data_IF_075199751080
#
_entry.id   IF_075199751080
#
_cell.length_a   1.000
_cell.length_b   1.000
_cell.length_c   1.000
_cell.angle_alpha   90.00
_cell.angle_beta   90.00
_cell.angle_gamma   90.00
#
_symmetry.space_group_name_H-M   'P 1'
#
loop_
_entity.id
_entity.type
_entity.pdbx_description
1 polymer ?
#
# COMPACT_ATOMS: atom_id res chain seq x y z
N UNK A 1 7.07 3.25 -19.41
CA UNK A 1 5.72 3.12 -18.38
C UNK A 1 5.02 4.10 -18.02
N UNK A 2 5.29 5.21 -18.54
CA UNK A 2 4.70 6.73 -18.81
C UNK A 2 3.23 6.80 -19.66
N UNK A 3 3.04 5.86 -20.94
CA UNK A 3 2.42 6.18 -21.70
C UNK A 3 1.25 5.36 -21.19
N UNK A 4 1.83 4.57 -20.61
CA UNK A 4 0.50 3.36 -19.70
C UNK A 4 -0.28 3.89 -18.80
N UNK A 5 0.64 4.36 -17.37
CA UNK A 5 -0.04 5.23 -16.75
C UNK A 5 -0.78 6.52 -17.39
N UNK A 6 -0.22 7.19 -18.21
CA UNK A 6 -0.77 8.35 -18.48
C UNK A 6 -2.59 7.88 -19.44
N UNK A 7 -1.80 6.71 -20.08
CA UNK A 7 -3.49 6.21 -20.55
C UNK A 7 -4.34 5.81 -19.64
N UNK A 8 -4.13 4.90 -18.49
CA UNK A 8 -5.02 4.47 -17.46
C UNK A 8 -5.46 5.93 -16.75
N UNK A 9 -4.61 6.60 -16.23
CA UNK A 9 -5.25 8.17 -15.61
C UNK A 9 -6.07 9.33 -16.19
N UNK A 10 -6.26 9.13 -17.48
CA UNK A 10 -7.07 9.71 -18.94
C UNK A 10 -8.65 8.52 -18.92
N UNK A 11 -7.93 7.28 -18.47
CA UNK A 11 -9.74 6.28 -18.90
C UNK A 11 -10.32 6.29 -17.83
N UNK A 12 -9.46 6.40 -16.59
CA UNK A 12 -10.18 6.57 -14.97
C UNK A 12 -10.89 7.69 -14.49
N UNK A 13 -10.46 8.97 -15.77
CA UNK A 13 -11.03 9.88 -14.97
C UNK A 13 -12.45 10.33 -16.37
N UNK A 14 -12.55 9.03 -17.50
CA UNK A 14 -13.90 9.49 -18.47
C UNK A 14 -15.30 9.11 -17.62
N UNK A 15 -16.35 10.35 -18.07
CA UNK A 15 -17.72 9.61 -17.73
C UNK A 15 -18.67 8.36 -17.96
N UNK A 16 -17.82 7.42 -18.87
CA UNK A 16 -18.38 6.64 -19.30
C UNK A 16 -17.79 5.31 -18.33
N UNK A 17 -18.60 5.24 -17.57
CA UNK A 17 -18.20 3.70 -16.50
C UNK A 17 -17.20 2.56 -16.43
N UNK A 18 -17.60 1.89 -17.62
CA UNK A 18 -16.61 0.72 -18.03
C UNK A 18 -15.10 1.44 -18.40
N UNK A 19 -14.86 2.40 -19.30
CA UNK A 19 -13.74 2.82 -19.16
C UNK A 19 -12.93 3.30 -17.10
N UNK A 20 -13.75 4.03 -16.55
CA UNK A 20 -12.92 4.30 -15.24
C UNK A 20 -13.19 3.09 -14.73
N UNK A 21 -13.77 2.20 -14.48
CA UNK A 21 -13.95 0.68 -13.63
C UNK A 21 -12.92 -0.42 -13.87
N UNK A 22 -12.44 -0.62 -15.43
CA UNK A 22 -11.42 -1.29 -15.87
C UNK A 22 -10.41 -0.56 -15.71
N UNK A 23 -9.48 0.77 -15.93
CA UNK A 23 -8.90 1.46 -16.07
C UNK A 23 -8.25 1.55 -14.68
N UNK A 24 -9.74 1.95 -13.39
CA UNK A 24 -8.89 1.91 -12.02
C UNK A 24 -8.58 0.37 -12.17
N UNK A 25 -9.20 -0.48 -12.15
CA UNK A 25 -8.62 -2.05 -11.62
C UNK A 25 -7.32 -1.96 -12.46
N UNK A 26 -7.18 -2.14 -13.77
CA UNK A 26 -5.62 -2.12 -14.08
C UNK A 26 -4.99 -1.07 -13.04
N UNK A 27 -4.95 0.26 -13.05
CA UNK A 27 -4.31 0.95 -12.54
C UNK A 27 -3.85 0.31 -10.97
N UNK A 28 -4.73 0.04 -10.02
CA UNK A 28 -4.67 -0.46 -8.85
C UNK A 28 -3.86 -2.22 -9.01
N UNK A 29 -3.98 -2.73 -10.02
CA UNK A 29 -3.37 -3.91 -10.00
C UNK A 29 -1.93 -3.61 -10.28
N UNK A 30 -1.31 -2.79 -11.21
CA UNK A 30 -0.39 -2.34 -11.65
C UNK A 30 0.62 -1.81 -10.12
N UNK A 31 -0.48 -0.72 -9.44
CA UNK A 31 0.43 -0.39 -8.42
C UNK A 31 0.91 -1.03 -7.29
N UNK A 32 -0.25 -2.97 -7.05
CA UNK A 32 0.30 -3.41 -6.83
C UNK A 32 1.33 -4.30 -6.85
N UNK A 33 1.89 -4.67 -8.34
CA UNK A 33 2.71 -4.80 -9.26
C UNK A 33 3.93 -4.33 -8.69
N UNK A 34 4.09 -2.80 -8.71
CA UNK A 34 5.11 -1.89 -8.65
C UNK A 34 5.87 -1.76 -6.80
N UNK A 35 4.39 -1.79 -6.13
CA UNK A 35 4.81 -2.20 -4.90
C UNK A 35 5.80 -3.39 -4.42
N UNK A 36 5.41 -4.51 -5.07
CA UNK A 36 6.54 -5.68 -5.24
C UNK A 36 7.92 -5.41 -5.66
N UNK A 37 8.31 -4.95 -6.69
CA UNK A 37 9.46 -4.34 -7.40
C UNK A 37 9.79 -3.44 -5.90
N UNK A 38 9.29 -2.78 -5.82
CA UNK A 38 9.82 -1.54 -5.20
C UNK A 38 10.09 -2.41 -3.41
N UNK A 39 9.71 -3.36 -3.01
CA UNK A 39 10.21 -3.76 -1.97
C UNK A 39 11.06 -4.69 -2.40
N UNK A 40 11.23 -5.86 -3.86
CA UNK A 40 12.22 -6.11 -3.93
C UNK A 40 13.78 -5.21 -4.12
N UNK A 41 13.65 -3.83 -4.69
CA UNK A 41 14.27 -3.08 -4.61
C UNK A 41 15.07 -2.81 -3.35
N UNK A 42 14.06 -2.32 -2.93
CA UNK A 42 14.65 -2.30 -1.14
C UNK A 42 15.63 -3.02 -0.14
N UNK A 43 14.77 -4.82 -0.55
CA UNK A 43 15.40 -5.24 0.12
C UNK A 43 17.01 -5.72 -0.71
N UNK A 44 17.26 -5.90 -1.85
CA UNK A 44 18.34 -5.53 -2.63
C UNK A 44 19.49 -4.66 -2.00
N UNK A 45 18.80 -3.47 -1.94
CA UNK A 45 19.43 -2.28 -0.96
C UNK A 45 20.22 -2.22 0.03
N UNK A 46 19.47 -2.57 0.83
CA UNK A 46 19.09 -3.53 2.38
C UNK A 46 21.11 -5.19 2.02
N UNK A 47 20.70 -5.48 1.48
CA UNK A 47 21.67 -7.07 1.40
C UNK A 47 23.31 -5.81 0.99
N UNK A 48 23.24 -5.08 -0.36
CA UNK A 48 23.91 -4.40 -1.19
C UNK A 48 24.51 -3.58 0.53
N UNK A 49 24.24 -3.09 1.34
CA UNK A 49 24.20 -1.88 2.12
C UNK A 49 25.46 -3.22 3.34
N UNK A 50 24.85 -4.01 3.46
CA UNK A 50 25.61 -4.99 4.49
C UNK A 50 26.75 -5.52 3.84
N UNK A 51 26.37 -6.23 2.71
CA UNK A 51 27.91 -6.16 1.65
C UNK A 51 28.96 -5.05 1.91
N UNK A 52 28.80 -4.18 1.84
CA UNK A 52 29.23 -2.89 1.73
C UNK A 52 30.13 -2.80 2.93
N UNK A 53 29.30 -2.48 4.14
CA UNK A 53 29.96 -2.40 5.46
C UNK A 53 30.44 -3.46 5.86
N UNK A 54 30.44 -4.61 5.29
CA UNK A 54 30.95 -6.34 5.26
C UNK A 54 32.71 -6.05 5.09
N UNK A 55 32.81 -5.63 3.58
CA UNK A 55 33.63 -5.27 3.07
C UNK A 55 34.38 -4.21 3.54
N UNK A 56 34.13 -3.23 4.23
CA UNK A 56 34.86 -2.14 5.13
C UNK A 56 35.25 -2.51 6.16
N UNK A 57 34.57 -3.20 6.52
CA UNK A 57 35.04 -3.95 7.90
C UNK A 57 36.37 -4.52 8.28
N UNK A 58 36.78 -4.95 7.03
CA UNK A 58 38.03 -6.07 6.67
C UNK A 58 39.17 -4.92 7.02
N UNK A 59 40.40 -5.36 7.58
CA UNK A 59 41.30 -4.91 7.86
C UNK A 59 42.28 -4.65 6.56
N UNK A 60 43.19 -3.89 6.21
CA UNK A 60 43.68 -2.80 4.93
C UNK A 60 44.15 -3.84 3.84
N UNK A 61 45.36 -4.81 4.77
CA UNK A 61 45.24 -6.13 3.44
C UNK A 61 44.52 -7.16 3.00
N UNK A 62 43.09 -7.05 3.37
CA UNK A 62 41.88 -7.74 2.82
C UNK A 62 41.09 -7.11 2.34
N UNK A 63 41.09 -5.52 2.54
CA UNK A 63 40.05 -4.84 1.40
C UNK A 63 40.27 -5.10 0.11
N UNK A 64 39.26 -5.17 -0.80
CA UNK A 64 39.34 -4.91 -2.04
C UNK A 64 38.50 -3.43 -2.14
N UNK A 65 39.34 -2.61 -2.52
CA UNK A 65 39.11 -1.35 -2.82
C UNK A 65 38.35 -1.09 -4.09
N UNK A 66 38.50 -1.81 -5.33
CA UNK A 66 37.47 -1.99 -6.43
C UNK A 66 36.19 -2.83 -6.05
N UNK A 67 35.88 -3.95 -4.93
CA UNK A 67 34.63 -4.37 -4.92
C UNK A 67 34.32 -2.89 -3.72
N UNK A 68 34.38 -2.22 -3.06
CA UNK A 68 33.98 -1.48 -2.68
C UNK A 68 33.34 -0.11 -3.35
N UNK A 69 34.02 0.33 -4.66
CA UNK A 69 33.53 0.74 -5.73
C UNK A 69 32.84 0.77 -6.43
N UNK A 70 32.64 -0.76 -6.73
CA UNK A 70 31.34 -1.87 -7.37
C UNK A 70 30.00 -1.82 -6.47
N UNK A 71 30.39 -1.62 -4.97
CA UNK A 71 29.35 -1.85 -4.33
C UNK A 71 28.70 0.03 -4.21
N UNK A 72 29.57 0.67 -4.09
CA UNK A 72 28.91 1.77 -4.11
C UNK A 72 28.38 2.54 -5.24
N UNK A 73 28.35 1.99 -6.54
CA UNK A 73 28.15 1.85 -7.64
C UNK A 73 26.51 1.48 -7.56
N UNK A 74 26.42 0.27 -7.11
CA UNK A 74 25.59 -0.53 -7.39
C UNK A 74 24.49 -0.17 -6.20
N UNK A 75 24.80 0.81 -5.62
CA UNK A 75 23.80 1.38 -4.22
C UNK A 75 23.41 2.65 -4.82
N UNK A 76 24.28 3.52 -5.49
CA UNK A 76 23.82 4.49 -6.59
C UNK A 76 22.70 3.92 -7.69
N UNK A 77 22.76 2.62 -8.27
CA UNK A 77 21.62 2.39 -9.38
C UNK A 77 20.55 1.62 -8.55
N UNK A 78 20.90 1.46 -8.10
CA UNK A 78 19.35 0.59 -6.88
C UNK A 78 18.77 1.97 -6.11
N UNK A 79 19.16 2.63 -5.65
CA UNK A 79 18.48 3.96 -5.28
C UNK A 79 17.97 4.69 -6.64
N UNK A 80 18.74 5.29 -7.82
CA UNK A 80 17.90 5.89 -8.49
C UNK A 80 16.66 5.00 -8.99
N UNK A 81 16.96 3.46 -9.33
CA UNK A 81 15.59 2.60 -9.80
C UNK A 81 14.30 2.83 -8.74
N UNK A 82 14.83 2.74 -7.34
CA UNK A 82 13.64 3.44 -6.34
C UNK A 82 13.17 4.45 -6.57
N UNK A 83 13.82 5.22 -6.91
CA UNK A 83 13.02 6.69 -7.00
C UNK A 83 12.41 6.99 -8.10
N UNK A 84 12.79 5.70 -9.21
CA UNK A 84 12.04 6.02 -10.53
C UNK A 84 9.95 5.32 -10.16
N UNK A 85 10.36 4.02 -9.80
CA UNK A 85 9.34 2.95 -8.99
C UNK A 85 8.48 3.86 -8.16
N UNK A 86 9.39 4.97 -7.40
CA UNK A 86 8.38 5.69 -6.12
C UNK A 86 7.64 6.92 -7.36
N UNK A 87 8.09 7.62 -8.23
CA UNK A 87 7.60 8.15 -9.33
C UNK A 87 6.22 8.38 -9.90
N UNK A 88 6.29 6.48 -10.60
CA UNK A 88 5.40 5.58 -11.16
C UNK A 88 4.16 5.67 -10.07
N UNK A 89 4.45 5.04 -9.12
CA UNK A 89 3.58 4.96 -7.53
C UNK A 89 2.61 6.19 -7.33
N UNK A 90 3.79 6.83 -7.43
CA UNK A 90 2.93 8.54 -7.09
C UNK A 90 2.29 8.71 -8.31
N UNK A 91 2.20 8.72 -9.03
CA UNK A 91 1.36 9.24 -10.79
C UNK A 91 0.29 8.49 -9.86
N UNK A 92 0.08 6.69 -9.79
CA UNK A 92 -1.06 6.26 -10.24
C UNK A 92 -1.86 6.74 -8.94
N UNK A 93 -1.21 6.95 -7.72
CA UNK A 93 -1.97 6.88 -6.13
C UNK A 93 -2.51 8.73 -6.38
N UNK A 94 -1.78 9.71 -6.92
CA UNK A 94 -2.34 11.02 -7.14
C UNK A 94 -3.18 11.17 -8.35
N UNK A 95 -2.64 10.69 -9.38
CA UNK A 95 -3.79 10.60 -10.36
C UNK A 95 -5.24 9.86 -10.87
N UNK A 96 -5.06 8.77 -9.85
CA UNK A 96 -6.33 7.71 -10.20
C UNK A 96 -6.49 7.46 -8.62
N UNK A 97 -5.74 7.06 -7.68
CA UNK A 97 -6.42 6.37 -6.26
C UNK A 97 -7.40 7.34 -5.75
N UNK A 98 -6.78 8.54 -5.44
CA UNK A 98 -7.34 9.91 -4.77
C UNK A 98 -8.28 10.25 -5.39
N UNK A 99 -9.02 10.13 -6.37
CA UNK A 99 -9.70 10.28 -7.06
C UNK A 99 -11.09 9.12 -7.08
N UNK A 100 -10.82 7.80 -7.51
CA UNK A 100 -11.44 6.85 -7.53
C UNK A 100 -12.19 5.99 -6.03
N UNK A 101 -10.94 6.18 -5.27
CA UNK A 101 -11.39 5.78 -3.67
C UNK A 101 -13.00 6.28 -3.00
N UNK A 102 -13.08 7.36 -3.85
CA UNK A 102 -14.53 7.92 -3.71
C UNK A 102 -15.07 8.34 -5.03
N UNK A 103 -15.35 7.47 -6.01
CA UNK A 103 -16.33 7.13 -6.67
C UNK A 103 -17.62 6.88 -6.46
N UNK A 104 -17.89 7.21 -7.61
CA UNK A 104 -19.99 7.22 -7.56
C UNK A 104 -19.89 5.99 -7.50
N UNK A 105 -19.75 4.89 -8.51
CA UNK A 105 -19.85 3.68 -8.40
C UNK A 105 -19.10 2.96 -6.87
N UNK A 106 -19.76 2.02 -6.19
CA UNK A 106 -19.36 1.59 -5.23
C UNK A 106 -18.67 0.44 -5.48
N UNK A 107 -18.45 -0.42 -6.35
CA UNK A 107 -17.50 -1.33 -6.76
C UNK A 107 -15.71 -0.78 -7.27
N UNK A 108 -16.10 0.27 -7.54
CA UNK A 108 -14.74 0.97 -8.23
C UNK A 108 -14.09 1.82 -6.30
N UNK A 109 -14.74 2.28 -5.64
CA UNK A 109 -14.29 2.31 -4.29
C UNK A 109 -13.46 0.78 -3.66
N UNK A 110 -14.52 0.17 -3.86
CA UNK A 110 -13.84 -1.35 -3.26
C UNK A 110 -13.01 -1.65 -3.61
N UNK A 111 -12.40 -1.81 -4.76
CA UNK A 111 -11.38 -2.42 -6.09
C UNK A 111 -9.81 -1.42 -4.95
N UNK A 112 -10.75 -0.18 -4.76
CA UNK A 112 -9.29 0.91 -4.41
C UNK A 112 -8.84 0.52 -3.26
N UNK A 113 -9.77 0.60 -2.01
CA UNK A 113 -9.96 -0.08 -0.58
C UNK A 113 -9.34 -1.69 -0.37
N UNK A 114 -9.68 -2.43 -1.03
CA UNK A 114 -8.91 -3.70 -1.31
C UNK A 114 -7.60 -3.68 -1.55
N UNK A 115 -6.95 -2.98 -2.26
CA UNK A 115 -5.53 -2.51 -3.17
C UNK A 115 -4.60 -1.66 -2.04
N UNK A 116 -5.52 -0.98 -1.76
CA UNK A 116 -4.87 -0.19 -0.36
C UNK A 116 -4.17 -1.10 0.45
N UNK A 117 -5.05 -2.19 0.94
CA UNK A 117 -4.76 -2.83 2.43
C UNK A 117 -3.24 -3.97 1.72
N UNK A 118 -3.84 -3.88 0.41
CA UNK A 118 -2.33 -5.11 0.34
C UNK A 118 -0.91 -4.47 0.41
N UNK A 119 -1.39 -3.41 0.08
CA UNK A 119 -0.07 -2.59 -0.37
C UNK A 119 0.43 -2.07 0.87
N UNK A 120 -0.49 -2.11 2.04
CA UNK A 120 0.06 -1.89 3.16
C UNK A 120 0.73 -3.06 4.04
N UNK A 121 -0.15 -4.45 3.51
CA UNK A 121 0.05 -5.48 4.28
C UNK A 121 1.66 -5.80 3.68
N UNK A 122 1.58 -5.37 2.52
CA UNK A 122 3.17 -6.37 1.49
C UNK A 122 3.86 -5.64 1.61
N UNK A 123 4.48 -3.82 2.12
CA UNK A 123 4.95 -2.88 2.07
C UNK A 123 4.79 -1.98 3.29
N UNK A 124 4.54 -2.56 4.07
CA UNK A 124 4.22 -1.75 5.55
C UNK A 124 5.19 -0.43 5.83
N UNK A 125 6.63 -1.33 5.91
CA UNK A 125 7.50 0.18 5.82
C UNK A 125 7.11 1.71 5.15
N UNK A 126 6.81 1.40 3.94
CA UNK A 126 6.66 2.08 2.92
C UNK A 126 4.94 2.83 3.36
N UNK A 127 3.94 2.53 3.28
CA UNK A 127 2.81 2.11 2.76
C UNK A 127 1.59 2.03 4.47
N UNK A 128 2.32 1.45 5.51
CA UNK A 128 1.43 1.32 6.60
C UNK A 128 1.86 2.97 7.49
N UNK A 129 1.38 4.31 6.83
CA UNK A 129 1.06 5.39 7.37
C UNK A 129 0.01 6.01 7.54
N UNK A 130 0.03 7.22 8.31
CA UNK A 130 -1.25 7.99 8.59
C UNK A 130 -1.76 8.45 7.11
N UNK A 131 -1.13 8.97 6.21
CA UNK A 131 -1.10 9.61 5.16
C UNK A 131 -1.90 8.14 4.29
N UNK A 132 -1.65 7.53 4.46
CA UNK A 132 -2.60 6.31 3.51
C UNK A 132 -3.72 5.42 4.25
N UNK A 133 -3.38 4.99 5.98
CA UNK A 133 -4.62 4.75 6.82
C UNK A 133 -5.61 5.39 7.11
N UNK A 134 -5.71 7.55 6.46
CA UNK A 134 -6.75 8.01 6.79
C UNK A 134 -7.85 7.59 5.59
N UNK A 135 -7.82 7.06 4.49
CA UNK A 135 -8.31 6.36 3.45
C UNK A 135 -9.24 5.22 3.82
N UNK A 136 -8.28 4.11 4.37
CA UNK A 136 -9.31 3.09 5.26
C UNK A 136 -9.98 3.62 6.21
N UNK A 137 -9.81 4.80 7.01
CA UNK A 137 -10.62 5.43 8.36
C UNK A 137 -11.76 5.95 7.64
N UNK A 138 -11.47 6.92 6.75
CA UNK A 138 -12.80 7.37 6.15
C UNK A 138 -13.87 6.74 5.65
N UNK A 139 -13.29 5.30 4.92
CA UNK A 139 -14.44 4.76 3.95
C UNK A 139 -14.79 3.47 4.62
N UNK A 140 -14.37 3.46 6.36
CA UNK A 140 -15.02 2.90 7.14
C UNK A 140 -16.26 3.47 7.37
N UNK A 141 -16.94 4.42 6.91
CA UNK A 141 -18.04 5.39 6.80
C UNK A 141 -19.33 5.39 5.71
N UNK A 142 -18.55 4.34 4.45
CA UNK A 142 -19.57 4.19 3.34
C UNK A 142 -20.89 3.71 3.55
N UNK A 143 -21.47 4.11 2.78
CA UNK A 143 -23.16 3.48 2.30
C UNK A 143 -23.62 2.42 2.47
N UNK A 144 -22.64 2.11 1.44
CA UNK A 144 -22.30 0.22 0.94
C UNK A 144 -21.57 -0.83 1.61
N UNK A 145 -22.26 -1.75 1.59
CA UNK A 145 -22.13 -2.61 2.47
C UNK A 145 -20.62 -3.47 1.59
N UNK A 146 -20.19 -3.74 0.19
CA UNK A 146 -19.40 -3.98 -0.03
C UNK A 146 -18.14 -3.25 0.26
N UNK A 147 -18.40 -2.05 0.34
CA UNK A 147 -17.51 -1.08 0.45
C UNK A 147 -16.65 -1.04 1.73
N UNK A 148 -17.45 -1.22 2.38
CA UNK A 148 -17.16 -1.24 4.52
C UNK A 148 -16.76 -2.96 4.78
N UNK A 149 -17.17 -3.80 4.01
CA UNK A 149 -16.56 -5.06 4.35
C UNK A 149 -14.98 -4.92 3.78
N UNK A 150 -14.47 -4.36 2.62
CA UNK A 150 -13.20 -4.20 2.05
C UNK A 150 -12.18 -3.29 3.11
N UNK A 151 -12.80 -2.79 3.74
CA UNK A 151 -12.28 -1.51 5.03
C UNK A 151 -11.94 -2.72 6.32
N UNK A 152 -13.14 -3.31 6.71
CA UNK A 152 -12.97 -4.22 7.62
C UNK A 152 -11.71 -5.59 7.52
N UNK A 153 -12.12 -6.35 5.96
CA UNK A 153 -10.77 -7.02 5.76
C UNK A 153 -9.63 -6.47 5.63
N UNK A 154 -9.00 -5.24 5.21
CA UNK A 154 -7.93 -4.71 4.87
C UNK A 154 -7.39 -4.59 6.32
N UNK A 155 -8.24 -3.79 7.11
CA UNK A 155 -7.60 -3.87 8.38
C UNK A 155 -7.46 -5.27 9.41
N UNK A 156 -7.92 -6.27 9.57
CA UNK A 156 -8.09 -7.82 9.57
C UNK A 156 -6.68 -8.08 9.12
N UNK A 157 -6.31 -8.24 8.19
CA UNK A 157 -4.87 -8.38 7.72
C UNK A 157 -4.28 -7.51 8.40
N UNK A 158 -4.05 -6.31 8.45
CA UNK A 158 -3.08 -5.54 9.36
C UNK A 158 -2.95 -5.62 10.67
N UNK A 159 -3.91 -6.46 11.25
CA UNK A 159 -3.67 -6.61 12.59
C UNK A 159 -3.44 -7.97 12.87
N UNK A 160 -4.06 -8.99 12.19
CA UNK A 160 -3.26 -9.91 11.97
C UNK A 160 -1.45 -10.33 12.45
N UNK A 161 -0.61 -9.35 11.95
CA UNK A 161 0.56 -9.57 12.70
C UNK A 161 0.70 -8.40 13.76
N UNK A 162 1.83 -8.98 14.71
CA UNK A 162 2.00 -8.28 15.54
C UNK A 162 2.82 -6.72 15.85
N UNK A 163 3.84 -6.93 14.69
CA UNK A 163 4.68 -5.83 14.47
C UNK A 163 3.88 -4.12 13.51
N UNK A 164 2.84 -5.14 12.34
CA UNK A 164 2.18 -4.14 12.23
C UNK A 164 0.76 -3.50 13.05
N UNK A 165 0.09 -4.16 14.18
CA UNK A 165 -0.76 -4.28 14.77
C UNK A 165 -0.39 -2.96 16.16
N UNK A 166 1.40 -2.84 16.21
CA UNK A 166 2.00 -1.96 17.06
C UNK A 166 1.68 -0.61 16.74
N UNK A 167 1.62 -0.39 15.07
CA UNK A 167 1.80 0.75 13.94
C UNK A 167 0.69 1.51 13.99
N UNK A 168 -0.32 0.27 14.58
CA UNK A 168 -2.22 0.76 14.32
C UNK A 168 -2.44 1.60 15.42
N UNK A 169 -1.95 1.94 16.77
CA UNK A 169 -2.12 2.54 17.79
C UNK A 169 -3.13 3.70 17.70
N UNK A 170 -2.96 4.87 16.92
CA UNK A 170 -3.21 5.97 16.66
C UNK A 170 -4.55 5.98 15.82
N UNK A 171 -4.26 5.57 14.85
CA UNK A 171 -5.74 5.03 14.02
C UNK A 171 -6.95 4.05 14.84
N UNK A 172 -6.65 3.20 15.75
CA UNK A 172 -7.22 2.65 16.73
C UNK A 172 -8.28 3.19 17.34
N UNK A 173 -7.19 4.20 17.84
CA UNK A 173 -7.83 5.26 19.36
C UNK A 173 -8.52 6.38 18.43
N UNK A 174 -8.49 6.59 17.36
CA UNK A 174 -9.31 8.25 16.56
C UNK A 174 -10.54 6.70 16.14
N UNK A 175 -10.18 5.58 15.34
CA UNK A 175 -11.53 4.91 14.78
C UNK A 175 -12.51 3.76 15.45
N UNK A 176 -11.65 3.54 17.06
CA UNK A 176 -12.58 2.83 17.56
C UNK A 176 -13.94 2.34 17.82
N UNK A 177 -14.29 3.98 17.93
CA UNK A 177 -16.02 4.51 17.99
C UNK A 177 -16.57 3.47 16.72
N UNK A 178 -15.85 3.97 15.93
CA UNK A 178 -16.71 3.30 14.31
C UNK A 178 -16.41 1.72 14.39
N UNK A 179 -15.43 1.21 14.55
CA UNK A 179 -15.52 -0.38 14.08
C UNK A 179 -16.15 -0.99 15.17
N UNK A 180 -16.51 -0.47 16.34
CA UNK A 180 -17.09 -0.89 17.21
C UNK A 180 -18.68 -0.91 16.95
N UNK A 181 -18.79 0.68 16.93
CA UNK A 181 -20.50 0.02 16.17
C UNK A 181 -21.01 -0.47 14.96
N UNK A 182 -19.96 -0.56 14.16
CA UNK A 182 -20.27 -2.15 13.52
C UNK A 182 -20.34 -3.30 13.25
N UNK A 183 -20.48 -3.60 14.72
CA UNK A 183 -21.15 -4.75 14.90
C UNK A 183 -22.39 -4.89 14.89
N UNK A 184 -23.12 -3.99 14.65
CA UNK A 184 -24.87 -3.40 14.78
C UNK A 184 -24.76 -2.90 13.25
N UNK A 185 -24.10 -3.16 12.60
CA UNK A 185 -24.08 -2.40 11.10
C UNK A 185 -25.48 -2.89 10.70
N UNK A 186 -26.36 -2.28 9.86
CA UNK A 186 -27.40 -2.87 9.12
C UNK A 186 -27.48 -4.51 8.29
N UNK A 187 -25.85 -4.43 7.76
CA UNK A 187 -25.66 -5.80 6.76
C UNK A 187 -24.71 -6.49 7.82
N UNK A 188 -25.19 -7.69 8.25
CA UNK A 188 -25.17 -8.91 8.90
C UNK A 188 -23.40 -9.70 9.08
N UNK A 189 -23.58 -9.19 7.82
CA UNK A 189 -21.85 -10.12 7.73
C UNK A 189 -20.92 -9.07 7.69
N UNK A 190 -21.46 -7.71 7.54
CA UNK A 190 -20.53 -6.27 8.17
C UNK A 190 -20.23 -6.44 9.60
N UNK A 191 -21.21 -6.86 10.28
CA UNK A 191 -21.42 -7.05 12.07
C UNK A 191 -20.46 -7.98 12.13
N UNK A 192 -20.25 -9.57 11.57
CA UNK A 192 -19.75 -10.25 11.58
C UNK A 192 -18.08 -10.36 11.19
N UNK A 193 -17.57 -9.90 10.27
CA UNK A 193 -16.20 -8.96 9.56
C UNK A 193 -15.71 -7.45 10.77
N UNK A 194 -16.78 -7.32 11.62
CA UNK A 194 -16.24 -5.69 12.81
C UNK A 194 -15.83 -7.00 13.80
N UNK A 195 -16.96 -8.00 14.02
CA UNK A 195 -16.36 -8.99 15.68
C UNK A 195 -14.96 -9.26 15.33
N UNK A 196 -14.62 -10.16 14.16
CA UNK A 196 -13.73 -10.84 14.04
C UNK A 196 -12.52 -9.36 13.78
N UNK A 197 -12.60 -8.02 13.67
CA UNK A 197 -11.92 -7.27 13.28
C UNK A 197 -11.19 -6.84 15.14
N UNK A 198 -12.38 -6.78 15.60
CA UNK A 198 -12.06 -6.21 17.15
C UNK A 198 -11.40 -7.45 18.03
N UNK A 199 -12.04 -8.91 17.41
CA UNK A 199 -11.20 -10.08 18.34
C UNK A 199 -9.36 -9.94 18.07
N UNK A 200 -9.01 -9.41 17.01
CA UNK A 200 -7.72 -9.52 16.59
C UNK A 200 -6.99 -8.00 17.35
N UNK A 201 -7.96 -7.21 17.54
CA UNK A 201 -7.35 -6.15 18.57
C UNK A 201 -7.16 -6.21 19.71
N UNK A 202 -7.97 -7.24 20.54
CA UNK A 202 -7.49 -7.95 21.92
C UNK A 202 -6.93 -8.45 22.15
#
# INVERSE_FOLDING_TARGET
>A
MDTLISLLTGLSDSQVRAFRHTSTLAAMKLMTALVRVALSVSLHRDNNQRQYEAERSKGPSRRATDKLEALLEKRRELQEQQEEIENMMNAIFKGVFVHRYRDLVPEIRAICIEEMGNWMQSYSASFLTDSYLKYIGWTLHDKQREVRLKCLKALQGLYRSREMAARMELFTSRFKGRMVSMVLDKEPDVGVEAVKLLTLIL
#
